data_IF_062788747214
#
_entry.id   IF_062788747214
#
_cell.length_a   1.000
_cell.length_b   1.000
_cell.length_c   1.000
_cell.angle_alpha   90.00
_cell.angle_beta   90.00
_cell.angle_gamma   90.00
#
_symmetry.space_group_name_H-M   'P 1'
#
loop_
_entity.id
_entity.type
_entity.pdbx_description
1 polymer ?
#
# COMPACT_ATOMS: atom_id res chain seq x y z
N UNK A 1 17.77 28.55 -13.97
CA UNK A 1 18.93 29.38 -14.44
C UNK A 1 19.78 28.16 -15.07
N UNK A 2 20.05 27.53 -16.18
CA UNK A 2 20.68 26.15 -15.84
C UNK A 2 22.25 26.27 -16.51
N UNK A 3 23.38 26.24 -15.70
CA UNK A 3 24.81 26.44 -16.25
C UNK A 3 25.08 25.69 -17.19
N UNK A 4 25.34 26.08 -18.08
CA UNK A 4 25.66 25.28 -19.75
C UNK A 4 26.82 25.50 -19.40
N UNK A 5 27.44 24.52 -19.38
CA UNK A 5 29.30 23.85 -19.51
C UNK A 5 29.32 24.26 -20.83
N UNK A 6 31.05 24.27 -21.40
CA UNK A 6 31.58 24.38 -22.68
C UNK A 6 32.57 23.22 -22.37
N UNK A 7 31.93 22.61 -23.43
CA UNK A 7 32.99 20.96 -23.76
C UNK A 7 34.33 21.30 -24.27
N UNK A 8 34.33 22.25 -25.37
CA UNK A 8 35.48 22.10 -25.69
C UNK A 8 36.42 23.14 -25.27
N UNK A 9 36.32 23.63 -23.99
CA UNK A 9 37.11 24.47 -23.01
C UNK A 9 37.73 23.25 -22.27
N UNK A 10 36.96 22.52 -21.41
CA UNK A 10 37.24 21.06 -20.97
C UNK A 10 38.12 20.72 -21.48
N UNK A 11 37.79 20.21 -22.98
CA UNK A 11 38.98 19.38 -23.47
C UNK A 11 40.06 19.53 -23.39
N UNK A 12 40.34 21.37 -23.93
CA UNK A 12 41.62 22.08 -24.06
C UNK A 12 42.26 21.94 -22.44
N UNK A 13 41.44 21.64 -21.70
CA UNK A 13 42.15 21.67 -20.11
C UNK A 13 42.39 20.98 -19.97
N UNK A 14 42.33 18.95 -20.37
CA UNK A 14 42.14 17.66 -20.24
C UNK A 14 43.49 17.63 -21.04
N UNK A 15 43.84 18.32 -22.01
CA UNK A 15 44.93 18.05 -23.09
C UNK A 15 46.24 18.21 -22.44
N UNK A 16 45.63 19.23 -22.09
CA UNK A 16 47.92 20.87 -21.31
C UNK A 16 47.23 20.13 -19.88
N UNK A 17 46.52 19.60 -18.82
CA UNK A 17 46.73 19.42 -17.34
C UNK A 17 46.55 18.06 -17.36
N UNK A 18 46.00 17.08 -17.81
CA UNK A 18 45.49 15.68 -17.76
C UNK A 18 44.04 15.89 -17.65
N UNK A 19 43.48 14.26 -17.41
CA UNK A 19 42.17 13.73 -17.01
C UNK A 19 41.71 13.84 -16.36
N UNK A 20 42.97 13.25 -14.92
CA UNK A 20 42.84 13.02 -13.36
C UNK A 20 42.56 14.50 -12.75
N UNK A 21 43.81 15.45 -13.23
CA UNK A 21 43.57 16.87 -12.58
C UNK A 21 41.75 17.36 -12.63
N UNK A 22 41.58 17.40 -13.81
CA UNK A 22 40.49 18.13 -14.54
C UNK A 22 39.15 17.56 -14.16
N UNK A 23 39.40 16.56 -14.13
CA UNK A 23 38.29 15.47 -13.44
C UNK A 23 38.05 15.70 -11.75
N UNK A 24 39.14 15.60 -11.28
CA UNK A 24 38.68 16.43 -9.88
C UNK A 24 38.29 17.56 -9.50
N UNK A 25 38.83 18.47 -10.18
CA UNK A 25 38.38 19.65 -10.25
C UNK A 25 36.60 19.79 -10.68
N UNK A 26 36.39 19.02 -11.58
CA UNK A 26 34.98 19.00 -12.36
C UNK A 26 33.84 19.34 -11.46
N UNK A 27 33.59 19.05 -10.13
CA UNK A 27 33.06 19.15 -9.13
C UNK A 27 32.49 20.74 -9.28
N UNK A 28 33.15 21.70 -9.14
CA UNK A 28 33.35 23.54 -9.04
C UNK A 28 32.65 23.70 -10.16
N UNK A 29 32.50 22.80 -11.60
CA UNK A 29 31.69 23.20 -12.76
C UNK A 29 30.22 23.29 -12.13
N UNK A 30 29.48 22.46 -11.20
CA UNK A 30 28.49 22.07 -11.08
C UNK A 30 27.56 23.22 -10.09
N UNK A 31 26.48 23.42 -9.85
CA UNK A 31 25.98 24.39 -9.17
C UNK A 31 26.04 23.81 -7.62
N UNK A 32 26.24 24.91 -6.67
CA UNK A 32 26.25 24.57 -5.48
C UNK A 32 25.24 24.17 -4.97
N UNK A 33 24.50 23.34 -3.97
CA UNK A 33 23.09 23.03 -3.73
C UNK A 33 22.97 24.48 -2.89
N UNK A 34 21.39 24.87 -2.73
CA UNK A 34 21.28 26.64 -2.14
C UNK A 34 21.18 25.69 -0.53
N UNK A 35 21.75 27.11 -0.04
CA UNK A 35 22.24 26.40 1.53
C UNK A 35 20.60 25.92 2.52
N UNK A 36 21.09 24.40 2.92
CA UNK A 36 19.56 23.45 3.27
C UNK A 36 18.78 22.69 2.30
N UNK A 37 19.56 22.79 1.36
CA UNK A 37 18.46 21.74 0.12
C UNK A 37 18.24 20.15 0.87
N UNK A 38 17.21 20.08 1.06
CA UNK A 38 16.65 18.97 1.54
C UNK A 38 15.87 18.26 -0.04
N UNK A 39 16.19 17.02 0.03
CA UNK A 39 15.60 16.44 -1.11
C UNK A 39 14.39 16.80 -1.25
N UNK A 40 13.47 17.39 -2.11
CA UNK A 40 12.28 17.18 -1.50
C UNK A 40 11.22 16.03 -2.28
N UNK A 41 10.84 15.14 -1.59
CA UNK A 41 10.24 14.02 -1.72
C UNK A 41 8.79 14.60 -1.97
N UNK A 42 8.74 14.70 -3.39
CA UNK A 42 7.60 15.12 -4.25
C UNK A 42 6.81 14.48 -3.97
N UNK A 43 5.74 14.65 -2.84
CA UNK A 43 4.57 13.96 -2.77
C UNK A 43 4.23 13.89 -1.52
N UNK A 44 2.74 14.81 -1.11
CA UNK A 44 2.14 13.95 0.03
C UNK A 44 1.28 12.69 -0.23
N UNK A 45 1.63 11.50 0.63
CA UNK A 45 0.53 10.40 0.40
C UNK A 45 -0.74 11.22 -0.03
N UNK A 46 -1.85 10.30 -1.24
CA UNK A 46 -2.87 10.27 -1.31
C UNK A 46 -3.86 9.90 -1.12
N UNK A 47 -5.13 9.87 0.00
CA UNK A 47 -5.92 8.70 0.79
C UNK A 47 -6.75 8.15 -0.22
N UNK A 48 -6.88 7.22 -0.32
CA UNK A 48 -7.83 6.57 -1.10
C UNK A 48 -9.49 6.88 -0.87
N UNK A 49 -10.23 7.07 -1.61
CA UNK A 49 -11.35 7.74 -1.41
C UNK A 49 -12.56 7.04 -0.46
N UNK A 50 -12.21 5.69 -1.15
CA UNK A 50 -13.37 4.98 0.77
C UNK A 50 -13.05 4.57 1.80
N UNK A 51 -11.63 4.70 1.82
CA UNK A 51 -10.97 5.32 3.10
C UNK A 51 -11.06 6.16 3.74
N UNK A 52 -11.07 7.62 2.96
CA UNK A 52 -11.34 9.22 3.54
C UNK A 52 -12.84 9.19 4.07
N UNK A 53 -13.86 8.58 3.10
CA UNK A 53 -15.25 8.24 3.60
C UNK A 53 -15.29 7.85 5.02
N UNK A 54 -14.65 6.41 5.06
CA UNK A 54 -15.00 5.56 6.62
C UNK A 54 -14.64 6.27 7.65
N UNK A 55 -13.19 7.30 7.62
CA UNK A 55 -13.05 7.81 8.29
C UNK A 55 -13.86 8.93 8.99
N UNK A 56 -14.34 9.81 7.95
CA UNK A 56 -15.68 10.63 8.11
C UNK A 56 -16.72 10.45 8.86
N UNK A 57 -17.32 9.28 7.77
CA UNK A 57 -18.47 8.57 8.66
C UNK A 57 -18.14 8.14 10.24
N UNK A 58 -16.90 7.70 10.21
CA UNK A 58 -16.71 7.58 11.93
C UNK A 58 -16.67 8.44 12.84
N UNK A 59 -16.40 9.67 12.56
CA UNK A 59 -15.94 10.73 13.24
C UNK A 59 -17.11 11.37 13.11
N UNK A 60 -18.35 11.42 11.85
CA UNK A 60 -19.68 11.35 12.33
C UNK A 60 -20.48 10.95 13.22
N UNK A 61 -20.22 9.53 13.66
CA UNK A 61 -20.97 8.84 14.44
C UNK A 61 -20.36 9.60 16.12
N UNK A 62 -19.28 9.56 16.12
CA UNK A 62 -18.63 9.55 17.23
C UNK A 62 -18.99 11.02 17.97
N UNK A 63 -19.30 12.14 16.86
CA UNK A 63 -19.42 13.74 17.10
C UNK A 63 -21.21 13.68 17.87
N UNK A 64 -22.02 12.39 17.16
CA UNK A 64 -23.39 12.63 17.91
C UNK A 64 -23.48 11.99 18.78
N UNK A 65 -22.68 11.60 19.81
CA UNK A 65 -22.10 10.13 20.92
C UNK A 65 -22.63 8.90 20.84
N UNK A 66 -22.20 8.06 19.74
CA UNK A 66 -22.50 6.83 19.45
C UNK A 66 -21.15 6.11 19.78
N UNK A 67 -21.14 5.11 20.52
CA UNK A 67 -20.05 4.31 21.12
C UNK A 67 -19.54 3.26 19.69
N UNK A 68 -18.47 3.47 19.12
CA UNK A 68 -17.65 2.81 17.93
C UNK A 68 -17.42 1.23 18.52
N UNK A 69 -17.99 0.30 18.30
CA UNK A 69 -17.59 -1.10 18.41
C UNK A 69 -17.43 -2.04 17.14
N UNK A 70 -16.91 -2.88 17.54
CA UNK A 70 -16.45 -4.01 16.23
C UNK A 70 -17.43 -5.29 17.03
N UNK A 71 -18.35 -5.61 15.88
CA UNK A 71 -19.65 -6.79 15.92
C UNK A 71 -18.81 -7.77 14.71
N UNK A 72 -18.61 -8.46 15.26
CA UNK A 72 -18.16 -10.19 14.56
C UNK A 72 -18.88 -10.24 13.30
N UNK A 73 -17.84 -10.84 12.20
CA UNK A 73 -17.89 -10.86 11.17
C UNK A 73 -18.36 -12.03 10.53
N UNK A 74 -17.70 -13.17 11.16
CA UNK A 74 -18.19 -14.99 10.96
C UNK A 74 -19.32 -14.51 12.18
N UNK A 75 -20.32 -15.46 11.65
CA UNK A 75 -21.48 -15.61 12.48
C UNK A 75 -22.04 -17.48 11.92
N UNK A 76 -22.54 -18.20 12.59
CA UNK A 76 -23.12 -18.89 12.47
C UNK A 76 -24.88 -18.95 11.99
N UNK A 77 -25.48 -19.68 10.87
CA UNK A 77 -26.33 -19.70 10.16
C UNK A 77 -27.65 -19.54 11.09
N UNK A 78 -27.48 -20.40 12.40
CA UNK A 78 -28.49 -20.12 13.33
C UNK A 78 -28.71 -18.52 13.69
N UNK A 79 -27.52 -17.67 13.57
CA UNK A 79 -28.39 -16.08 13.91
C UNK A 79 -28.44 -15.70 12.98
N UNK A 80 -28.85 -16.40 12.01
CA UNK A 80 -29.96 -15.49 10.78
C UNK A 80 -31.33 -15.88 11.26
N UNK A 81 -31.50 -17.43 11.24
CA UNK A 81 -32.61 -17.77 11.95
C UNK A 81 -33.32 -17.32 13.05
N UNK A 82 -32.80 -16.91 14.36
CA UNK A 82 -32.94 -16.14 15.11
C UNK A 82 -33.35 -15.19 14.50
N UNK A 83 -32.76 -14.04 14.06
CA UNK A 83 -32.99 -12.81 13.93
C UNK A 83 -34.14 -13.01 12.46
N UNK A 84 -34.29 -13.59 11.70
CA UNK A 84 -35.02 -13.39 10.01
C UNK A 84 -36.32 -15.01 10.31
N UNK A 85 -36.27 -15.53 11.55
CA UNK A 85 -36.92 -16.26 11.26
C UNK A 85 -37.65 -17.35 9.66
N UNK A 86 -38.83 -17.68 9.48
CA UNK A 86 -39.11 -18.19 8.39
C UNK A 86 -38.49 -17.61 7.27
N UNK A 87 -38.15 -16.51 7.27
CA UNK A 87 -37.34 -15.86 6.09
C UNK A 87 -35.81 -15.94 5.73
N UNK A 88 -35.22 -16.47 7.06
CA UNK A 88 -33.91 -16.86 7.06
C UNK A 88 -33.18 -17.42 5.47
N UNK A 89 -34.06 -18.84 4.87
CA UNK A 89 -33.58 -19.56 3.86
C UNK A 89 -33.39 -18.49 2.74
N UNK A 90 -34.04 -17.61 2.35
CA UNK A 90 -33.98 -16.89 1.23
C UNK A 90 -32.75 -15.66 1.81
N UNK A 91 -32.51 -15.30 2.93
CA UNK A 91 -30.90 -14.66 2.74
C UNK A 91 -29.73 -15.28 2.95
N UNK A 92 -29.92 -16.53 3.51
CA UNK A 92 -28.63 -17.28 3.78
C UNK A 92 -28.34 -17.97 2.23
N UNK A 93 -28.89 -18.36 1.13
CA UNK A 93 -28.74 -18.03 -0.32
C UNK A 93 -28.01 -17.59 -0.88
N UNK A 94 -27.63 -15.98 -0.25
CA UNK A 94 -27.13 -14.40 -0.89
C UNK A 94 -25.53 -14.88 0.20
N UNK A 95 -25.50 -15.54 0.98
CA UNK A 95 -24.43 -15.51 2.36
C UNK A 95 -23.25 -16.54 1.71
N UNK A 96 -21.82 -15.90 2.05
CA UNK A 96 -20.85 -17.51 1.93
C UNK A 96 -20.36 -17.87 3.03
N UNK A 97 -20.30 -19.02 3.05
CA UNK A 97 -20.18 -20.21 3.88
C UNK A 97 -18.48 -20.38 3.99
N UNK A 98 -18.59 -20.46 5.20
CA UNK A 98 -16.55 -21.04 5.26
C UNK A 98 -16.41 -22.81 4.67
N UNK A 99 -15.90 -22.78 4.13
CA UNK A 99 -15.32 -24.43 4.00
C UNK A 99 -14.23 -24.67 4.61
N UNK A 100 -13.94 -25.74 5.20
CA UNK A 100 -12.15 -26.08 5.29
C UNK A 100 -11.95 -27.29 4.17
N UNK A 101 -11.17 -27.62 4.40
CA UNK A 101 -10.70 -29.00 3.81
C UNK A 101 -10.87 -29.99 5.06
N UNK A 102 -11.32 -31.26 5.15
CA UNK A 102 -10.92 -31.83 5.97
C UNK A 102 -9.77 -32.87 5.80
N UNK A 103 -8.94 -33.23 6.82
CA UNK A 103 -8.13 -33.93 6.82
C UNK A 103 -8.62 -35.43 6.08
N UNK A 104 -7.25 -35.79 5.28
CA UNK A 104 -7.43 -37.42 4.10
C UNK A 104 -7.66 -38.31 5.59
N UNK A 105 -8.84 -39.11 5.41
CA UNK A 105 -8.87 -40.87 6.16
C UNK A 105 -7.93 -41.53 5.50
N UNK A 106 -6.81 -41.48 5.80
CA UNK A 106 -6.00 -42.84 5.34
C UNK A 106 -5.75 -44.03 5.40
N UNK A 107 -6.64 -44.38 6.92
CA UNK A 107 -6.79 -45.57 7.38
C UNK A 107 -7.87 -45.92 7.19
N UNK A 108 -9.24 -45.44 7.12
CA UNK A 108 -10.69 -45.51 6.96
C UNK A 108 -11.15 -45.23 5.48
N UNK A 109 -10.76 -44.82 4.53
CA UNK A 109 -11.04 -44.72 3.24
C UNK A 109 -11.11 -46.59 2.55
N UNK A 110 -12.52 -46.22 1.97
CA UNK A 110 -12.40 -48.24 1.34
C UNK A 110 -11.59 -48.36 0.52
N UNK A 111 -10.65 -47.68 0.08
CA UNK A 111 -9.88 -47.92 -1.22
C UNK A 111 -8.00 -48.07 -1.19
N UNK A 112 -7.64 -49.00 -0.27
CA UNK A 112 -6.74 -49.58 -0.67
C UNK A 112 -6.04 -49.98 -2.15
N UNK A 113 -5.90 -48.87 -3.18
CA UNK A 113 -5.52 -49.20 -4.00
C UNK A 113 -3.89 -49.24 -4.01
N UNK A 114 -3.68 -50.71 -4.76
CA UNK A 114 -1.78 -51.01 -5.13
C UNK A 114 -1.15 -50.73 -5.77
#
# INVERSE_FOLDING_TARGET
>A
MGIRLNPEEILKRVEVEGFEKVWRESGSFLPKPPEGYRLSLRGRGTPHPLFDLIEKMRRTFLNQGFIEVANPIIVEDTEVYKQYGPEAPVILDRCYYLAVLPRPDIGLSREKRR
#
